data_IF_550099436171
#
_entry.id   IF_550099436171
#
_cell.length_a   1.000
_cell.length_b   1.000
_cell.length_c   1.000
_cell.angle_alpha   90.00
_cell.angle_beta   90.00
_cell.angle_gamma   90.00
#
_symmetry.space_group_name_H-M   'P 1'
#
loop_
_entity.id
_entity.type
_entity.pdbx_description
1 polymer ?
#
# COMPACT_ATOMS: atom_id res chain seq x y z
N UNK A 1 3.46 8.38 11.62
CA UNK A 1 2.69 8.97 10.84
C UNK A 1 2.25 8.66 9.06
N UNK A 2 1.26 7.56 8.63
CA UNK A 2 1.19 7.70 7.26
C UNK A 2 0.13 8.65 6.78
N UNK A 3 0.49 8.93 5.75
CA UNK A 3 -0.70 10.03 5.11
C UNK A 3 -0.73 9.25 3.80
N UNK A 4 -2.16 8.98 3.81
CA UNK A 4 -2.94 8.64 2.51
C UNK A 4 -3.50 9.81 1.43
N UNK A 5 -3.00 9.89 -0.04
CA UNK A 5 -2.93 11.05 -0.99
C UNK A 5 -4.31 10.57 -1.85
N UNK A 6 -5.48 10.84 -1.28
CA UNK A 6 -6.76 10.81 -2.21
C UNK A 6 -6.75 12.19 -3.01
N UNK A 7 -6.35 12.02 -4.33
CA UNK A 7 -6.71 13.24 -5.59
C UNK A 7 -7.74 12.59 -6.09
N UNK A 8 -8.86 13.21 -6.47
CA UNK A 8 -9.45 12.81 -7.57
C UNK A 8 -9.35 13.99 -9.05
N UNK A 9 -9.18 13.70 -10.00
CA UNK A 9 -9.35 14.38 -10.94
C UNK A 9 -10.72 14.31 -10.83
N UNK A 10 -11.62 15.57 -11.07
CA UNK A 10 -12.22 16.37 -11.46
C UNK A 10 -13.01 17.01 -12.55
N UNK A 11 -13.02 16.47 -13.45
CA UNK A 11 -13.63 16.76 -15.29
C UNK A 11 -14.71 18.02 -14.95
N UNK A 12 -14.69 19.26 -15.89
CA UNK A 12 -15.32 20.43 -15.47
C UNK A 12 -16.83 20.49 -15.26
N UNK A 13 -17.36 18.99 -15.81
CA UNK A 13 -18.65 18.87 -16.29
C UNK A 13 -19.68 18.55 -14.61
N UNK A 14 -19.48 18.19 -13.68
CA UNK A 14 -20.40 18.00 -12.43
C UNK A 14 -21.24 17.07 -12.18
N UNK A 15 -21.05 15.85 -13.18
CA UNK A 15 -22.40 14.94 -13.02
C UNK A 15 -21.57 13.54 -12.63
N UNK A 16 -22.15 12.50 -12.02
CA UNK A 16 -21.56 11.72 -11.45
C UNK A 16 -21.73 10.80 -12.85
N UNK A 17 -20.80 9.76 -13.02
CA UNK A 17 -20.93 8.64 -14.03
C UNK A 17 -21.68 7.85 -12.98
N UNK A 18 -22.52 7.32 -13.96
CA UNK A 18 -23.56 6.13 -13.77
C UNK A 18 -23.11 5.07 -13.85
N UNK A 19 -23.60 4.01 -13.36
CA UNK A 19 -23.01 2.77 -13.33
C UNK A 19 -22.34 1.90 -14.60
N UNK A 20 -23.94 2.77 -15.84
CA UNK A 20 -23.45 1.87 -16.86
C UNK A 20 -22.85 2.21 -17.61
N UNK A 21 -22.32 4.13 -17.97
CA UNK A 21 -21.06 4.60 -18.21
C UNK A 21 -19.65 4.27 -17.93
N UNK A 22 -19.99 3.92 -16.68
CA UNK A 22 -18.45 3.07 -16.21
C UNK A 22 -18.00 1.90 -16.56
N UNK A 23 -19.16 1.20 -17.10
CA UNK A 23 -18.76 -0.15 -17.57
C UNK A 23 -18.30 -0.10 -18.94
N UNK A 24 -19.13 0.70 -19.93
CA UNK A 24 -18.18 1.44 -20.87
C UNK A 24 -16.95 2.19 -21.09
N UNK A 25 -16.71 2.46 -20.41
CA UNK A 25 -15.41 3.28 -19.89
C UNK A 25 -14.19 2.88 -19.86
N UNK A 26 -14.96 1.18 -18.83
CA UNK A 26 -13.74 0.30 -18.75
C UNK A 26 -13.10 -0.57 -19.71
N UNK A 27 -14.48 -0.70 -20.46
CA UNK A 27 -14.47 -1.24 -21.83
C UNK A 27 -13.82 -0.66 -23.02
N UNK A 28 -13.55 0.47 -23.00
CA UNK A 28 -12.64 1.12 -24.12
C UNK A 28 -11.83 1.33 -23.94
N UNK A 29 -10.67 0.96 -22.49
CA UNK A 29 -9.11 0.68 -22.77
C UNK A 29 -8.86 -0.25 -22.51
N UNK A 30 -9.54 -1.49 -23.17
CA UNK A 30 -8.68 -2.78 -23.78
C UNK A 30 -7.55 -1.99 -24.62
N UNK A 31 -6.29 -1.87 -23.80
CA UNK A 31 -5.44 -1.83 -24.85
C UNK A 31 -4.57 -3.50 -25.18
N UNK A 32 -4.71 -3.35 -26.73
CA UNK A 32 -4.19 -4.08 -27.56
C UNK A 32 -3.30 -3.53 -27.83
N UNK A 33 -1.72 -3.88 -27.34
CA UNK A 33 -0.12 -3.25 -27.59
C UNK A 33 0.13 -4.36 -29.13
N UNK A 34 0.33 -4.41 -30.30
CA UNK A 34 1.16 -5.18 -30.62
C UNK A 34 2.75 -5.15 -30.71
N UNK A 35 3.32 -5.89 -30.74
CA UNK A 35 4.82 -6.07 -30.61
C UNK A 35 5.52 -5.78 -31.92
N UNK A 36 6.21 -4.33 -31.69
CA UNK A 36 7.01 -4.21 -32.78
C UNK A 36 8.26 -3.88 -32.29
N UNK A 37 9.62 -4.26 -32.76
CA UNK A 37 10.85 -3.32 -32.07
C UNK A 37 11.23 -2.28 -33.12
N UNK A 38 11.72 -1.35 -32.54
CA UNK A 38 13.30 -0.78 -33.33
C UNK A 38 13.69 0.41 -32.54
N UNK A 39 14.94 0.67 -32.29
CA UNK A 39 15.55 1.24 -31.34
C UNK A 39 15.92 3.15 -31.41
N UNK A 40 16.74 3.55 -30.40
CA UNK A 40 17.42 4.80 -30.23
C UNK A 40 16.41 5.77 -30.20
N UNK A 41 16.86 6.65 -29.19
CA UNK A 41 17.09 7.91 -28.74
C UNK A 41 18.33 8.17 -28.01
N UNK A 42 19.17 9.14 -27.43
CA UNK A 42 20.14 9.84 -26.75
C UNK A 42 19.85 9.68 -24.96
N UNK A 43 21.15 9.36 -24.54
CA UNK A 43 21.26 9.62 -23.24
C UNK A 43 21.89 10.73 -22.65
N UNK A 44 21.21 11.47 -21.80
CA UNK A 44 21.54 12.88 -21.22
C UNK A 44 22.85 12.48 -20.05
N UNK A 45 24.31 12.48 -19.91
CA UNK A 45 25.27 12.40 -19.18
C UNK A 45 24.49 13.71 -17.91
N UNK A 46 24.68 13.23 -16.57
CA UNK A 46 25.21 14.05 -15.32
C UNK A 46 26.30 13.74 -14.97
N UNK A 47 27.50 14.47 -14.79
CA UNK A 47 28.46 14.81 -14.16
C UNK A 47 28.23 14.86 -12.33
N UNK A 48 28.91 14.14 -11.83
CA UNK A 48 29.60 13.38 -10.34
C UNK A 48 29.99 15.28 -9.99
N UNK A 49 29.74 15.86 -8.73
CA UNK A 49 30.32 16.46 -7.57
C UNK A 49 30.48 15.51 -6.48
N UNK A 50 31.74 15.25 -6.29
CA UNK A 50 32.21 14.70 -4.48
C UNK A 50 32.81 15.60 -3.93
N UNK A 51 32.24 15.47 -2.38
CA UNK A 51 32.43 15.82 -1.07
C UNK A 51 32.63 15.31 -0.10
N UNK A 52 33.11 14.88 0.77
CA UNK A 52 32.76 13.57 1.74
C UNK A 52 32.77 14.32 3.37
N UNK A 53 31.85 14.51 4.05
CA UNK A 53 32.07 13.94 5.61
C UNK A 53 31.12 13.23 6.12
N UNK A 54 31.85 11.75 6.47
CA UNK A 54 31.08 10.58 7.09
C UNK A 54 31.67 11.04 8.01
N UNK A 55 30.61 10.72 9.19
CA UNK A 55 30.54 10.76 10.88
C UNK A 55 30.20 9.28 10.96
N UNK A 56 31.04 8.22 11.35
CA UNK A 56 30.84 7.26 12.41
C UNK A 56 30.38 7.43 13.47
N UNK A 57 29.08 6.49 13.49
CA UNK A 57 28.54 6.60 15.19
C UNK A 57 28.62 5.10 15.21
N UNK A 58 29.51 4.12 15.89
CA UNK A 58 28.68 3.12 16.68
C UNK A 58 28.17 3.01 17.45
N UNK A 59 27.08 1.90 17.40
CA UNK A 59 25.89 1.59 18.72
C UNK A 59 26.25 -0.13 18.57
N UNK A 60 26.42 -0.93 19.80
CA UNK A 60 26.09 -2.22 19.63
C UNK A 60 25.06 -2.52 21.13
N UNK A 61 24.81 -3.45 20.65
CA UNK A 61 23.67 -3.85 21.90
C UNK A 61 22.09 -3.92 21.42
N UNK A 62 21.65 -5.13 21.21
CA UNK A 62 20.43 -6.03 20.45
C UNK A 62 19.21 -5.06 21.54
N UNK A 63 18.03 -4.39 20.73
CA UNK A 63 16.35 -3.99 21.53
C UNK A 63 15.46 -4.05 20.49
N UNK A 64 15.14 -4.87 19.70
CA UNK A 64 13.68 -4.88 18.77
C UNK A 64 12.84 -4.23 19.34
N UNK A 65 12.48 -3.08 19.60
CA UNK A 65 10.79 -2.59 19.72
C UNK A 65 10.12 -2.27 18.68
N UNK A 66 8.90 -2.91 18.80
CA UNK A 66 7.76 -2.44 17.94
C UNK A 66 7.43 -1.39 17.99
N UNK A 67 7.68 -0.35 16.97
CA UNK A 67 6.58 0.94 16.98
C UNK A 67 5.23 0.79 15.99
N UNK A 68 4.04 1.29 16.55
CA UNK A 68 3.58 2.41 17.02
C UNK A 68 2.25 2.13 18.02
N UNK A 69 2.21 3.35 18.97
CA UNK A 69 1.34 3.28 19.73
C UNK A 69 0.30 4.11 19.03
N UNK A 70 0.42 5.00 18.04
CA UNK A 70 -0.36 5.85 17.85
C UNK A 70 -0.68 6.03 15.64
N UNK A 71 -2.03 5.55 15.52
CA UNK A 71 -2.25 5.28 14.19
C UNK A 71 -3.59 6.57 14.16
N UNK A 72 -2.67 7.48 13.09
CA UNK A 72 -3.42 8.64 12.38
C UNK A 72 -3.57 8.14 10.83
N UNK A 73 -4.80 8.27 10.48
CA UNK A 73 -5.29 8.21 9.37
C UNK A 73 -5.44 9.39 8.61
N UNK A 74 -5.02 10.33 7.95
CA UNK A 74 -4.51 11.69 6.88
C UNK A 74 -5.41 11.77 5.57
N UNK A 75 -6.13 11.81 5.44
CA UNK A 75 -6.84 12.32 3.79
C UNK A 75 -6.73 13.57 3.70
N UNK A 76 -6.28 13.40 2.22
CA UNK A 76 -6.55 15.06 1.44
C UNK A 76 -7.23 15.25 0.54
N UNK A 77 -8.28 16.74 0.55
CA UNK A 77 -9.60 16.43 -0.08
C UNK A 77 -9.70 17.52 -1.07
N UNK A 78 -10.44 17.24 -1.87
CA UNK A 78 -11.20 18.41 -3.10
C UNK A 78 -12.29 18.46 -2.65
N UNK A 79 -12.86 19.26 -1.71
CA UNK A 79 -14.83 19.55 -1.93
C UNK A 79 -15.93 18.33 -1.64
N UNK A 80 -15.88 17.94 -0.37
CA UNK A 80 -17.08 17.02 0.03
C UNK A 80 -16.98 16.80 1.61
N UNK A 81 -17.76 16.72 2.54
CA UNK A 81 -18.04 16.30 4.34
C UNK A 81 -17.61 15.08 3.83
N UNK A 82 -16.06 14.89 4.16
CA UNK A 82 -15.40 13.41 4.30
C UNK A 82 -15.20 12.99 5.57
N UNK A 83 -15.50 13.24 6.84
CA UNK A 83 -15.82 12.51 8.24
C UNK A 83 -16.94 11.41 7.62
N UNK A 84 -17.44 11.77 6.62
CA UNK A 84 -18.52 10.19 6.99
C UNK A 84 -18.04 9.73 5.60
N UNK A 85 -16.70 9.32 4.87
CA UNK A 85 -16.67 8.90 3.62
C UNK A 85 -15.69 7.40 4.66
N UNK A 86 -14.31 7.89 5.48
CA UNK A 86 -13.63 6.56 6.30
C UNK A 86 -14.84 6.20 7.06
N UNK A 87 -15.68 6.79 7.93
CA UNK A 87 -16.30 6.11 8.73
C UNK A 87 -17.58 5.18 8.37
N UNK A 88 -17.90 5.67 7.06
CA UNK A 88 -18.68 4.79 5.97
C UNK A 88 -18.05 3.46 5.65
N UNK A 89 -16.91 3.02 5.26
CA UNK A 89 -15.95 2.28 4.77
C UNK A 89 -15.86 1.39 6.05
N UNK A 90 -15.14 1.94 7.02
CA UNK A 90 -15.06 1.08 8.37
C UNK A 90 -15.71 0.56 9.05
N UNK A 91 -16.94 1.11 9.03
CA UNK A 91 -18.36 0.61 9.62
C UNK A 91 -19.10 -0.05 9.09
N UNK A 92 -18.78 -0.18 7.87
CA UNK A 92 -19.42 -1.04 6.50
C UNK A 92 -18.59 -2.40 6.81
N UNK A 93 -17.48 -2.48 7.26
CA UNK A 93 -16.44 -3.36 7.66
C UNK A 93 -15.99 -3.85 8.82
N UNK A 94 -17.25 -3.90 10.20
CA UNK A 94 -17.87 -4.12 11.15
C UNK A 94 -17.73 -5.87 11.21
N UNK A 95 -17.32 -6.62 11.78
CA UNK A 95 -17.23 -8.13 11.59
C UNK A 95 -18.73 -8.06 12.70
N UNK A 96 -19.38 -7.33 13.47
CA UNK A 96 -20.33 -7.15 14.11
C UNK A 96 -21.17 -5.75 14.61
N UNK A 97 -21.55 -5.39 13.63
CA UNK A 97 -22.26 -4.27 13.65
C UNK A 97 -23.25 -3.32 14.56
N UNK A 98 -23.84 -4.56 15.17
CA UNK A 98 -24.58 -4.37 16.12
C UNK A 98 -24.56 -3.63 17.19
N UNK A 99 -24.74 -2.85 17.93
CA UNK A 99 -24.57 -2.44 19.22
C UNK A 99 -23.03 -1.95 19.50
N UNK A 100 -22.48 -1.75 18.30
CA UNK A 100 -21.21 -0.46 18.73
C UNK A 100 -21.28 0.46 18.34
N UNK A 101 -20.95 1.02 19.45
CA UNK A 101 -20.76 2.65 19.81
C UNK A 101 -19.19 2.92 19.30
N UNK A 102 -18.57 3.42 18.50
CA UNK A 102 -17.49 3.77 18.29
C UNK A 102 -17.06 4.51 18.82
N UNK A 103 -16.44 5.09 20.13
CA UNK A 103 -15.81 6.13 20.44
C UNK A 103 -14.18 6.57 19.89
N UNK A 104 -13.79 7.24 18.76
CA UNK A 104 -12.42 7.96 18.56
C UNK A 104 -11.61 7.90 19.49
N UNK A 105 -10.52 7.44 18.91
CA UNK A 105 -9.28 7.56 19.89
C UNK A 105 -9.13 6.53 20.95
N UNK A 106 -10.29 5.73 21.28
CA UNK A 106 -10.88 4.89 22.51
C UNK A 106 -11.37 3.43 22.33
N UNK A 107 -12.56 3.47 21.42
CA UNK A 107 -13.04 1.69 21.07
C UNK A 107 -11.82 0.94 20.49
N UNK A 108 -11.75 0.06 20.63
CA UNK A 108 -11.38 -1.25 19.32
C UNK A 108 -12.59 -1.35 18.57
N UNK A 109 -12.25 -1.54 17.30
CA UNK A 109 -13.30 -1.60 15.83
C UNK A 109 -12.67 -3.16 15.34
N UNK A 110 -13.41 -4.13 15.77
CA UNK A 110 -13.33 -5.51 15.49
C UNK A 110 -13.77 -5.69 13.57
N UNK A 111 -12.99 -5.71 12.64
CA UNK A 111 -13.03 -5.67 11.29
C UNK A 111 -12.86 -6.81 10.36
N UNK A 112 -13.34 -6.53 9.46
CA UNK A 112 -13.35 -7.91 8.25
C UNK A 112 -12.59 -6.89 7.01
N UNK A 113 -11.37 -7.30 7.26
CA UNK A 113 -10.45 -6.36 5.68
C UNK A 113 -10.91 -7.43 4.68
N UNK A 114 -11.28 -7.25 3.34
CA UNK A 114 -11.00 -7.80 2.17
C UNK A 114 -9.90 -8.39 1.65
N UNK A 115 -8.71 -8.13 2.00
CA UNK A 115 -8.11 -8.41 1.37
C UNK A 115 -6.23 -8.45 2.08
N UNK A 116 -5.72 -9.01 1.56
CA UNK A 116 -4.27 -8.52 1.94
C UNK A 116 -3.33 -8.85 1.18
N UNK A 117 -1.89 -7.61 1.18
CA UNK A 117 -0.97 -7.40 0.38
C UNK A 117 0.40 -7.83 0.91
N UNK A 118 1.39 -8.16 0.69
CA UNK A 118 2.43 -8.53 1.40
C UNK A 118 3.80 -8.27 0.54
N UNK A 119 4.78 -7.56 1.25
CA UNK A 119 6.34 -7.63 0.49
C UNK A 119 7.12 -8.87 0.73
N UNK A 120 8.17 -9.08 -0.03
CA UNK A 120 8.95 -9.99 0.12
C UNK A 120 9.68 -10.33 1.75
N UNK A 121 10.01 -9.14 2.19
CA UNK A 121 10.84 -9.05 3.37
C UNK A 121 10.08 -9.13 4.33
N UNK A 122 8.67 -8.87 4.66
CA UNK A 122 7.62 -9.42 5.63
C UNK A 122 6.73 -10.31 5.71
N UNK A 123 6.68 -10.78 4.02
CA UNK A 123 5.76 -12.35 3.74
C UNK A 123 6.24 -13.60 4.59
N UNK A 124 7.80 -13.25 4.52
CA UNK A 124 8.55 -15.01 5.18
C UNK A 124 7.81 -14.88 6.42
N UNK A 125 8.17 -14.29 7.20
CA UNK A 125 7.17 -14.09 8.76
C UNK A 125 6.04 -14.42 9.02
N UNK A 126 4.88 -13.83 7.61
CA UNK A 126 3.90 -13.47 7.92
C UNK A 126 3.58 -14.94 7.35
N UNK A 127 4.04 -15.34 6.59
CA UNK A 127 3.30 -16.75 5.99
C UNK A 127 3.70 -17.90 6.88
N UNK A 128 5.19 -17.97 7.56
CA UNK A 128 5.17 -18.97 8.90
C UNK A 128 4.42 -18.98 9.93
N UNK A 129 3.83 -17.72 10.41
CA UNK A 129 3.37 -17.46 11.37
C UNK A 129 1.61 -18.16 10.73
N UNK A 130 1.44 -17.80 9.45
CA UNK A 130 0.12 -19.00 8.95
C UNK A 130 0.11 -20.00 8.86
N UNK A 131 1.19 -20.37 8.45
CA UNK A 131 1.60 -21.90 8.22
C UNK A 131 1.14 -22.43 9.64
N UNK A 132 1.60 -21.91 11.19
CA UNK A 132 1.01 -22.62 12.30
C UNK A 132 -0.31 -22.58 13.01
N UNK A 133 -1.03 -21.48 11.56
CA UNK A 133 -2.45 -21.45 12.38
C UNK A 133 -3.21 -22.86 11.53
N UNK A 134 -2.37 -23.64 10.40
CA UNK A 134 -2.88 -25.44 10.66
C UNK A 134 -4.14 -25.18 9.20
N UNK A 135 -4.29 -23.73 8.29
CA UNK A 135 -5.51 -23.60 7.55
C UNK A 135 -5.09 -24.08 6.41
N UNK A 136 -6.05 -24.90 5.54
CA UNK A 136 -5.43 -25.24 4.03
C UNK A 136 -5.43 -23.56 2.98
N UNK A 137 -6.24 -22.88 3.26
CA UNK A 137 -5.76 -21.44 2.06
C UNK A 137 -6.42 -20.10 3.06
N UNK A 138 -5.97 -19.13 2.38
CA UNK A 138 -6.29 -17.91 3.03
C UNK A 138 -8.17 -17.70 2.78
N UNK A 139 -7.97 -17.08 4.00
CA UNK A 139 -9.45 -16.79 4.22
C UNK A 139 -10.09 -15.36 3.22
N UNK A 140 -9.27 -14.67 2.93
CA UNK A 140 -9.11 -13.78 1.90
C UNK A 140 -8.14 -13.43 0.67
N UNK A 141 -9.20 -12.82 -0.16
CA UNK A 141 -7.44 -12.67 -1.46
C UNK A 141 -6.00 -12.32 -0.70
N UNK A 142 -5.55 -13.13 -0.87
CA UNK A 142 -4.05 -12.49 -0.69
C UNK A 142 -2.92 -12.62 -1.64
N UNK A 143 -1.70 -11.83 -1.60
CA UNK A 143 -0.71 -11.09 -2.69
C UNK A 143 0.50 -11.41 -1.89
N UNK A 144 1.40 -12.21 -2.54
CA UNK A 144 2.78 -11.75 -2.16
C UNK A 144 3.56 -10.52 -3.60
N UNK A 145 4.21 -10.01 -3.13
CA UNK A 145 5.05 -8.91 -3.87
C UNK A 145 6.54 -9.08 -3.71
N UNK A 146 7.66 -9.47 -4.16
CA UNK A 146 8.99 -9.37 -4.72
C UNK A 146 9.44 -8.50 -4.75
N UNK A 147 9.46 -7.41 -3.86
CA UNK A 147 10.29 -5.97 -4.27
C UNK A 147 11.46 -5.23 -3.21
N UNK A 148 11.52 -6.05 -2.18
CA UNK A 148 12.44 -5.57 -0.77
C UNK A 148 13.58 -5.94 -1.17
N UNK A 149 13.58 -7.35 -1.98
CA UNK A 149 15.25 -8.32 -2.38
C UNK A 149 15.99 -7.87 -3.30
N UNK A 150 15.63 -7.19 -4.04
CA UNK A 150 16.48 -6.50 -5.63
C UNK A 150 17.36 -5.62 -5.25
N UNK A 151 18.24 -5.38 -4.91
CA UNK A 151 19.50 -4.30 -4.87
C UNK A 151 20.04 -3.61 -6.30
N UNK A 152 19.64 -2.55 -5.83
CA UNK A 152 19.88 -1.53 -7.00
C UNK A 152 21.16 -0.94 -7.22
N UNK A 153 21.82 -1.22 -8.05
CA UNK A 153 23.39 -1.23 -7.90
C UNK A 153 24.38 -0.28 -9.25
N UNK A 154 24.16 -1.91 -10.34
CA UNK A 154 24.90 -1.67 -11.54
C UNK A 154 24.08 -1.57 -12.44
N UNK A 155 22.70 -1.31 -12.52
CA UNK A 155 21.30 -0.92 -13.50
C UNK A 155 20.67 -2.57 -13.71
N UNK A 156 19.09 -2.14 -13.42
CA UNK A 156 18.30 -3.04 -13.86
C UNK A 156 18.05 -4.68 -14.35
N UNK A 157 19.00 -4.87 -15.51
CA UNK A 157 19.11 -5.89 -15.88
C UNK A 157 19.85 -6.90 -15.40
N UNK A 158 20.96 -6.29 -14.81
CA UNK A 158 22.25 -7.13 -13.97
C UNK A 158 21.78 -7.37 -12.68
N UNK A 159 21.20 -6.05 -11.99
CA UNK A 159 20.67 -6.14 -10.64
C UNK A 159 19.68 -7.27 -10.41
N UNK A 160 18.35 -7.29 -11.50
CA UNK A 160 17.50 -8.23 -11.31
C UNK A 160 18.06 -9.75 -11.48
N UNK A 161 18.90 -9.73 -12.34
CA UNK A 161 19.46 -11.38 -12.66
C UNK A 161 20.22 -11.80 -11.54
N UNK A 162 20.90 -10.76 -10.43
CA UNK A 162 21.78 -11.23 -9.34
C UNK A 162 20.75 -11.30 -8.27
N UNK A 163 20.23 -10.52 -7.72
CA UNK A 163 19.38 -10.53 -6.80
C UNK A 163 17.99 -11.85 -6.94
N UNK A 164 18.03 -12.40 -7.82
CA UNK A 164 17.00 -13.56 -8.30
C UNK A 164 17.93 -14.68 -7.89
N UNK A 165 19.15 -14.91 -8.21
CA UNK A 165 20.56 -15.90 -8.03
C UNK A 165 20.62 -15.64 -6.21
N UNK A 166 21.17 -14.53 -5.65
CA UNK A 166 21.06 -14.51 -4.44
C UNK A 166 20.04 -14.81 -3.31
N UNK A 167 19.06 -14.78 -3.77
CA UNK A 167 17.64 -14.91 -2.91
C UNK A 167 16.90 -15.49 -3.16
N UNK A 168 17.42 -17.08 -4.31
CA UNK A 168 16.56 -18.20 -4.62
C UNK A 168 15.58 -18.32 -3.74
N UNK A 169 16.40 -18.78 -2.61
CA UNK A 169 15.48 -19.75 -1.52
C UNK A 169 14.22 -19.03 -0.34
N UNK A 170 14.49 -17.61 -0.86
CA UNK A 170 13.16 -17.33 -0.52
C UNK A 170 12.47 -17.00 -1.83
N UNK A 171 13.06 -16.80 -2.77
CA UNK A 171 11.68 -16.31 -3.51
C UNK A 171 11.18 -18.31 -4.18
N UNK A 172 11.69 -19.32 -4.06
CA UNK A 172 11.27 -20.25 -4.03
C UNK A 172 10.47 -20.89 -3.11
N UNK A 173 10.74 -20.53 -1.86
CA UNK A 173 9.76 -20.55 -0.32
C UNK A 173 8.36 -19.71 -0.76
N UNK A 174 8.46 -19.01 -0.75
CA UNK A 174 7.31 -17.68 -1.33
C UNK A 174 6.73 -17.90 -2.21
N UNK A 175 6.75 -18.55 -3.60
CA UNK A 175 5.97 -19.03 -4.44
C UNK A 175 5.49 -20.11 -3.71
N UNK A 176 5.81 -21.43 -3.25
CA UNK A 176 5.70 -22.57 -2.77
C UNK A 176 4.49 -22.41 -2.03
N UNK A 177 4.88 -21.13 -1.22
CA UNK A 177 3.52 -20.98 0.18
C UNK A 177 2.50 -20.56 -0.78
N UNK A 178 2.50 -19.25 -1.75
CA UNK A 178 1.71 -18.58 -2.74
C UNK A 178 0.89 -20.03 -3.04
N UNK A 179 1.36 -20.91 -3.90
CA UNK A 179 0.71 -22.09 -4.25
C UNK A 179 0.07 -22.99 -4.02
N UNK A 180 0.94 -23.14 -2.10
CA UNK A 180 0.14 -23.79 -1.47
C UNK A 180 -1.42 -23.65 -0.77
N UNK A 181 -1.27 -21.68 -0.38
CA UNK A 181 -2.31 -21.36 0.18
C UNK A 181 -2.99 -20.55 -0.78
N UNK A 182 -2.75 -20.91 -1.88
CA UNK A 182 -3.90 -19.64 -2.91
C UNK A 182 -3.78 -18.49 -2.78
N UNK A 183 -2.52 -18.06 -2.53
CA UNK A 183 -2.47 -16.88 -2.80
C UNK A 183 -1.45 -16.34 -4.49
N UNK A 184 -1.83 -15.15 -4.75
CA UNK A 184 -1.34 -14.28 -6.01
C UNK A 184 0.53 -14.07 -5.32
N UNK A 185 1.02 -14.68 -6.36
CA UNK A 185 2.64 -14.14 -5.97
C UNK A 185 3.34 -13.53 -7.86
N UNK A 186 3.08 -12.25 -7.13
CA UNK A 186 4.06 -11.27 -8.30
C UNK A 186 5.84 -11.44 -8.02
N UNK A 187 6.14 -12.19 -8.71
CA UNK A 187 7.47 -12.58 -9.90
C UNK A 187 8.48 -11.74 -9.05
N UNK A 188 9.91 -11.58 -9.02
CA UNK A 188 10.70 -10.15 -8.65
C UNK A 188 10.93 -9.85 -10.44
N UNK A 189 10.70 -8.74 -9.86
CA UNK A 189 10.80 -7.50 -11.16
C UNK A 189 9.69 -7.51 -11.68
N UNK A 190 8.21 -7.76 -11.04
CA UNK A 190 7.13 -7.19 -11.83
C UNK A 190 6.70 -6.14 -11.25
N UNK A 191 7.42 -5.19 -9.83
CA UNK A 191 7.10 -4.12 -9.43
C UNK A 191 6.86 -3.67 -8.44
N UNK A 192 6.63 -2.57 -7.62
CA UNK A 192 7.02 -2.46 -6.24
C UNK A 192 5.24 -2.45 -5.96
N UNK A 193 5.15 -3.49 -4.50
CA UNK A 193 3.91 -3.81 -3.87
C UNK A 193 3.00 -3.08 -4.04
N UNK A 194 3.16 -1.16 -4.05
CA UNK A 194 1.92 -0.20 -3.83
C UNK A 194 1.60 0.17 -4.86
N UNK A 195 2.60 0.00 -6.36
CA UNK A 195 2.24 -0.06 -7.79
C UNK A 195 1.25 -0.76 -8.30
N UNK A 196 1.80 -2.24 -7.50
CA UNK A 196 0.80 -3.56 -8.25
C UNK A 196 -0.44 -3.45 -7.82
N UNK A 197 -0.15 -2.76 -6.45
CA UNK A 197 -1.88 -2.56 -5.59
C UNK A 197 -2.68 -1.69 -6.51
N UNK A 198 -2.33 -0.65 -6.65
CA UNK A 198 -3.03 0.65 -6.95
C UNK A 198 -3.44 0.26 -8.52
N UNK A 199 -2.47 -0.70 -9.31
CA UNK A 199 -2.79 -0.77 -10.63
C UNK A 199 -4.40 -2.29 -10.82
N UNK A 200 -4.36 -2.92 -9.81
CA UNK A 200 -4.40 -4.04 -10.19
C UNK A 200 -6.08 -4.55 -9.05
N UNK A 201 -5.27 -4.07 -7.64
CA UNK A 201 -6.37 -4.53 -6.41
C UNK A 201 -7.43 -3.04 -5.59
N UNK A 202 -6.76 -2.21 -5.78
CA UNK A 202 -7.43 -0.98 -5.07
C UNK A 202 -8.78 -0.68 -5.49
N UNK A 203 -9.49 -0.19 -5.09
CA UNK A 203 -11.09 0.12 -5.62
C UNK A 203 -11.52 0.74 -4.19
N UNK A 204 -12.26 1.53 -5.13
CA UNK A 204 -13.31 2.48 -3.92
C UNK A 204 -14.07 1.85 -3.25
N UNK A 205 -14.07 1.96 -2.01
CA UNK A 205 -14.35 1.21 -0.64
C UNK A 205 -13.99 0.10 0.03
N UNK A 206 -12.80 -0.36 -0.70
CA UNK A 206 -11.92 -1.41 -0.18
C UNK A 206 -11.28 -1.31 1.22
N UNK A 207 -11.30 -2.63 1.63
CA UNK A 207 -10.61 -2.13 3.37
C UNK A 207 -9.72 -3.27 2.87
N UNK A 208 -8.48 -2.97 2.84
CA UNK A 208 -6.95 -3.68 3.13
C UNK A 208 -5.99 -3.83 4.26
N UNK A 209 -5.17 -4.81 4.66
CA UNK A 209 -4.35 -4.99 5.11
C UNK A 209 -3.20 -4.70 4.30
N UNK A 210 -1.48 -3.73 4.76
CA UNK A 210 -0.86 -4.43 3.91
C UNK A 210 0.53 -4.53 5.10
N UNK A 211 1.52 -5.89 4.86
CA UNK A 211 3.02 -5.57 5.92
C UNK A 211 4.06 -4.52 4.87
N UNK A 212 3.60 -3.71 4.93
CA UNK A 212 4.52 -2.53 4.62
C UNK A 212 3.51 -1.43 4.94
N UNK A 213 4.37 -0.07 5.30
CA UNK A 213 4.65 1.47 6.07
C UNK A 213 3.45 2.18 5.19
N UNK A 214 3.92 2.25 3.79
CA UNK A 214 3.27 2.81 2.71
C UNK A 214 1.96 2.14 1.73
N UNK A 215 1.39 1.28 2.68
CA UNK A 215 0.22 0.65 1.90
C UNK A 215 -0.92 1.35 1.86
N UNK A 216 -1.00 2.74 2.72
CA UNK A 216 -2.06 3.91 2.04
C UNK A 216 -1.85 4.70 0.88
N UNK A 217 -0.80 4.22 0.48
CA UNK A 217 -0.87 4.36 -1.43
C UNK A 217 -2.22 3.76 -1.81
N UNK A 218 -3.31 3.05 -1.60
CA UNK A 218 -4.10 2.66 -2.04
C UNK A 218 -5.33 3.58 -2.35
N UNK A 219 -5.52 4.48 -1.02
CA UNK A 219 -6.45 5.20 -0.97
C UNK A 219 -6.57 6.38 -1.59
N UNK A 220 -5.32 6.79 -2.70
CA UNK A 220 -5.43 7.48 -3.79
C UNK A 220 -7.10 6.88 -4.43
N UNK A 221 -7.24 5.69 -4.77
CA UNK A 221 -7.90 5.46 -5.61
C UNK A 221 -9.59 5.11 -4.24
N UNK A 222 -9.54 5.52 -3.58
CA UNK A 222 -10.73 5.73 -2.27
C UNK A 222 -10.61 4.45 -1.37
N UNK A 223 -9.68 3.41 -1.21
CA UNK A 223 -9.39 2.53 -0.14
C UNK A 223 -9.13 3.19 0.46
N UNK A 224 -9.79 2.15 2.26
CA UNK A 224 -9.19 2.36 3.24
C UNK A 224 -8.09 1.27 3.68
N UNK A 225 -6.60 1.72 3.18
CA UNK A 225 -5.65 0.74 2.80
C UNK A 225 -4.55 1.12 4.36
N UNK A 226 -4.11 0.16 5.69
CA UNK A 226 -3.80 0.06 6.54
C UNK A 226 -2.44 -0.72 6.19
N UNK A 227 -1.39 0.15 6.76
CA UNK A 227 0.05 -1.30 6.97
C UNK A 227 -0.09 -1.57 8.06
N UNK A 228 0.15 -2.62 8.09
CA UNK A 228 0.01 -3.66 9.78
C UNK A 228 1.52 -4.44 9.59
N UNK A 229 2.00 -4.99 10.35
CA UNK A 229 2.53 -6.18 11.12
C UNK A 229 1.80 -7.68 10.30
N UNK A 230 2.97 -8.54 10.42
CA UNK A 230 3.13 -10.01 9.96
C UNK A 230 1.63 -10.84 10.81
N UNK A 231 1.94 -10.45 11.83
CA UNK A 231 0.75 -11.24 12.97
C UNK A 231 -1.02 -10.50 12.40
N UNK A 232 -1.15 -9.18 12.29
CA UNK A 232 -2.20 -8.45 11.79
C UNK A 232 -2.62 -9.20 10.41
N UNK A 233 -1.88 -9.70 9.61
CA UNK A 233 -2.00 -9.88 8.43
C UNK A 233 -2.49 -11.50 8.58
N UNK A 234 -2.07 -12.30 9.36
CA UNK A 234 -2.24 -13.12 9.47
C UNK A 234 -3.87 -13.69 10.63
N UNK A 235 -4.17 -12.71 11.17
CA UNK A 235 -5.80 -12.95 11.16
C UNK A 235 -6.81 -12.63 10.59
N UNK A 236 -6.54 -11.76 9.39
CA UNK A 236 -7.19 -11.56 8.52
C UNK A 236 -7.01 -12.94 7.62
N UNK A 237 -5.81 -13.36 7.12
CA UNK A 237 -5.83 -14.45 6.50
C UNK A 237 -6.68 -15.62 6.77
N UNK A 238 -6.66 -15.54 8.85
CA UNK A 238 -7.57 -16.61 9.31
C UNK A 238 -8.86 -16.09 9.55
N UNK A 239 -9.23 -15.36 8.91
CA UNK A 239 -10.52 -15.16 9.10
C UNK A 239 -11.14 -14.68 10.90
N UNK A 240 -9.85 -14.43 11.54
CA UNK A 240 -9.91 -13.96 13.51
C UNK A 240 -10.43 -12.40 12.34
N UNK A 241 -11.02 -11.46 13.33
CA UNK A 241 -11.63 -10.50 13.39
C UNK A 241 -10.63 -9.65 13.62
N UNK A 242 -10.57 -8.18 12.70
CA UNK A 242 -8.88 -7.70 12.76
C UNK A 242 -9.12 -6.16 13.58
N UNK A 243 -8.80 -5.89 15.07
CA UNK A 243 -8.60 -4.95 15.83
C UNK A 243 -7.72 -3.42 15.20
N UNK A 244 -8.72 -2.90 15.25
CA UNK A 244 -8.26 -1.48 15.10
C UNK A 244 -8.74 -0.10 16.16
N UNK A 245 -7.92 0.61 17.00
CA UNK A 245 -8.82 1.66 17.46
C UNK A 245 -8.97 2.12 16.50
N UNK A 246 -10.70 2.90 16.84
CA UNK A 246 -10.93 4.19 16.05
C UNK A 246 -10.41 5.20 15.82
N UNK A 247 -9.99 5.63 14.90
CA UNK A 247 -8.94 6.62 14.44
C UNK A 247 -9.81 7.85 14.49
N UNK A 248 -8.55 9.27 15.12
CA UNK A 248 -8.92 10.24 14.76
C UNK A 248 -9.41 10.30 13.37
N UNK A 249 -9.72 11.69 12.82
CA UNK A 249 -9.44 11.98 11.37
C UNK A 249 -9.20 13.27 11.18
N UNK A 250 -7.77 13.62 10.75
CA UNK A 250 -7.60 14.93 10.05
C UNK A 250 -8.47 15.39 8.60
N UNK A 251 -9.16 16.49 8.46
CA UNK A 251 -9.47 16.97 7.60
C UNK A 251 -8.92 17.70 6.62
N UNK A 252 -8.05 17.31 4.99
CA UNK A 252 -7.21 18.38 4.86
C UNK A 252 -7.76 19.11 3.79
N UNK A 253 -8.21 20.51 4.06
CA UNK A 253 -8.87 20.88 2.59
C UNK A 253 -7.60 21.25 1.57
N UNK A 254 -7.71 20.91 0.26
CA UNK A 254 -7.05 21.34 -0.66
C UNK A 254 -7.91 22.29 -1.56
N UNK A 255 -7.45 23.76 -1.47
CA UNK A 255 -7.68 24.84 -2.47
C UNK A 255 -7.18 25.25 -3.52
N UNK A 256 -7.72 25.86 -4.58
CA UNK A 256 -6.89 26.31 -6.06
C UNK A 256 -6.68 25.16 -6.69
N UNK A 257 -5.47 25.33 -7.99
CA UNK A 257 -4.91 24.50 -8.11
C UNK A 257 -3.31 24.41 -8.56
N UNK A 258 -2.80 23.40 -9.11
CA UNK A 258 -1.15 23.31 -8.67
C UNK A 258 -0.48 23.98 -9.83
N UNK A 259 0.12 24.59 -9.78
CA UNK A 259 0.79 25.92 -10.90
C UNK A 259 2.47 25.63 -10.83
N UNK A 260 2.79 25.89 -11.79
CA UNK A 260 4.46 26.33 -12.42
C UNK A 260 4.87 24.51 -12.26
N UNK A 261 6.29 24.33 -11.30
CA UNK A 261 6.72 23.69 -11.10
C UNK A 261 6.51 22.60 -10.00
N UNK A 262 5.10 23.01 -9.44
CA UNK A 262 4.54 22.59 -8.06
C UNK A 262 4.06 21.00 -8.41
N UNK A 263 4.24 19.74 -7.56
CA UNK A 263 3.41 18.59 -7.91
C UNK A 263 2.63 17.92 -6.83
N UNK A 264 1.68 16.81 -6.82
CA UNK A 264 1.25 16.31 -5.99
C UNK A 264 2.49 15.81 -4.71
N UNK A 265 3.84 15.87 -4.84
CA UNK A 265 5.17 15.49 -3.73
C UNK A 265 5.01 16.96 -3.28
N UNK A 266 5.21 18.04 -3.27
CA UNK A 266 5.12 19.24 -2.56
C UNK A 266 3.50 19.31 -1.39
N UNK A 267 2.46 18.83 -1.80
CA UNK A 267 1.77 19.16 -1.15
C UNK A 267 2.13 18.45 0.07
N UNK A 268 2.14 16.80 0.01
CA UNK A 268 2.64 15.80 1.50
C UNK A 268 3.73 16.40 2.10
N UNK A 269 4.83 17.00 1.27
CA UNK A 269 5.81 17.18 2.01
C UNK A 269 5.60 18.49 3.32
N UNK A 270 4.91 19.94 2.62
CA UNK A 270 4.55 20.85 2.71
C UNK A 270 3.36 20.30 4.47
N UNK A 271 2.56 19.51 4.04
CA UNK A 271 1.75 18.74 4.84
C UNK A 271 2.50 18.13 6.25
N UNK A 272 3.40 17.27 5.66
CA UNK A 272 4.58 17.04 6.62
C UNK A 272 5.21 17.33 7.43
N UNK A 273 5.76 18.91 6.89
CA UNK A 273 6.36 19.89 7.67
C UNK A 273 5.77 20.62 8.75
N UNK A 274 3.85 21.33 8.18
CA UNK A 274 3.05 21.08 9.32
C UNK A 274 3.01 20.27 10.09
N UNK A 275 2.57 18.98 10.13
CA UNK A 275 2.48 18.48 10.94
C UNK A 275 3.32 17.28 11.92
N UNK A 276 4.54 17.60 11.84
CA UNK A 276 5.62 16.76 12.25
C UNK A 276 5.85 15.47 12.04
N UNK A 277 6.63 14.80 12.44
CA UNK A 277 7.07 13.13 12.91
C UNK A 277 6.39 12.93 14.45
N UNK A 278 6.02 12.33 15.04
CA UNK A 278 5.91 11.85 15.89
C UNK A 278 5.88 10.62 16.63
#
# INVERSE_FOLDING_TARGET
>A
MFISISLRYVHSNGLPFSSTEFKKWVTKFSFRFPYSSSSSTSAVRFSRVHNPKQHRIKVPGLLVHFWSKYWYLIIIQLDFPFANFLRKILYAHLAEPEGVKPIRGQTYLKLSPDRVAMQDASAQMAILQFMLAGMPTTAVPSSIHCDHLIVGHKGAAQDLVQSIENNKEIFDFLQSAAEKYSMSFWKPGSGIIHQIVLENYAAPGLLMLGTDSHTPNAGGLGAIAIGVGGADAVDAMASIPWELKAPEVIGIKLTGKLNGWTSPKDVILHLAGKLTVR
#
